data_IF_117251968595
#
_entry.id   IF_117251968595
#
_cell.length_a   1.000
_cell.length_b   1.000
_cell.length_c   1.000
_cell.angle_alpha   90.00
_cell.angle_beta   90.00
_cell.angle_gamma   90.00
#
_symmetry.space_group_name_H-M   'P 1'
#
loop_
_entity.id
_entity.type
_entity.pdbx_description
1 polymer ?
#
# COMPACT_ATOMS: atom_id res chain seq x y z
N UNK A 1 -10.55 13.82 -2.00
CA UNK A 1 -9.27 12.91 -0.91
C UNK A 1 -8.14 12.36 -1.90
N UNK A 2 -7.42 13.48 -1.60
CA UNK A 2 -6.07 13.67 -2.40
C UNK A 2 -5.20 12.56 -2.46
N UNK A 3 -4.59 12.56 -3.96
CA UNK A 3 -3.62 11.73 -4.47
C UNK A 3 -2.26 11.47 -3.32
N UNK A 4 -2.04 12.84 -2.53
CA UNK A 4 -1.30 13.44 -1.42
C UNK A 4 -1.02 12.45 -0.45
N UNK A 5 -2.38 11.94 0.05
CA UNK A 5 -2.84 11.22 1.13
C UNK A 5 -2.37 9.82 1.18
N UNK A 6 -1.97 8.95 -0.01
CA UNK A 6 -1.73 8.00 -0.49
C UNK A 6 0.02 7.83 -0.49
N UNK A 7 0.58 9.02 -1.46
CA UNK A 7 1.81 8.90 -1.05
C UNK A 7 2.71 9.25 0.23
N UNK A 8 1.83 10.49 0.89
CA UNK A 8 2.60 10.76 2.02
C UNK A 8 2.80 9.56 2.90
N UNK A 9 1.60 8.52 3.14
CA UNK A 9 1.41 7.55 3.82
C UNK A 9 2.30 6.15 3.01
N UNK A 10 2.48 6.12 2.02
CA UNK A 10 3.63 5.38 1.48
C UNK A 10 5.12 6.00 1.59
N UNK A 11 5.58 6.98 1.60
CA UNK A 11 6.75 7.41 2.03
C UNK A 11 6.89 7.57 3.40
N UNK A 12 6.12 7.63 4.19
CA UNK A 12 5.89 7.40 5.57
C UNK A 12 6.41 5.93 6.11
N UNK A 13 5.88 5.17 5.46
CA UNK A 13 6.16 3.63 5.53
C UNK A 13 7.46 3.13 4.85
N UNK A 14 7.83 3.63 4.11
CA UNK A 14 9.28 3.43 3.66
C UNK A 14 10.10 4.01 5.03
N UNK A 15 9.91 4.90 5.59
CA UNK A 15 10.85 5.75 6.39
C UNK A 15 10.90 5.27 7.46
N UNK A 16 9.79 4.43 7.80
CA UNK A 16 9.52 3.37 8.83
C UNK A 16 10.56 2.10 8.87
N UNK A 17 10.52 1.68 7.52
CA UNK A 17 10.98 0.35 7.38
C UNK A 17 12.64 0.36 7.04
N UNK A 18 13.19 1.84 6.41
CA UNK A 18 14.25 1.85 6.83
C UNK A 18 15.20 2.05 7.88
N UNK A 19 14.42 2.71 9.10
CA UNK A 19 14.88 2.93 9.99
C UNK A 19 14.90 1.45 10.78
N UNK A 20 13.89 0.93 10.52
CA UNK A 20 13.92 -0.46 11.77
C UNK A 20 14.69 -1.39 11.07
N UNK A 21 15.44 -1.54 9.29
CA UNK A 21 16.60 -2.21 9.35
C UNK A 21 17.84 -1.78 9.27
N UNK A 22 17.94 -0.32 9.62
CA UNK A 22 19.19 0.22 10.13
C UNK A 22 19.42 -0.46 11.79
N UNK A 23 18.42 -0.23 12.37
CA UNK A 23 18.81 -1.27 13.81
C UNK A 23 19.14 -0.53 15.11
N UNK A 24 18.66 0.59 15.07
CA UNK A 24 19.24 1.73 15.85
C UNK A 24 18.14 2.49 16.66
N UNK A 25 17.19 1.45 16.59
CA UNK A 25 16.05 1.85 17.38
C UNK A 25 16.39 0.92 18.50
N UNK A 26 15.40 1.09 20.09
CA UNK A 26 15.02 0.42 21.12
C UNK A 26 13.93 -0.36 20.83
N UNK A 27 14.11 -1.25 21.66
CA UNK A 27 13.04 -2.26 21.44
C UNK A 27 11.06 -1.80 21.44
N UNK A 28 10.95 -0.37 22.73
CA UNK A 28 9.89 0.14 22.64
C UNK A 28 9.47 0.86 21.31
N UNK A 29 10.58 1.47 20.80
CA UNK A 29 10.73 2.22 19.57
C UNK A 29 10.34 1.35 18.11
N UNK A 30 10.44 0.27 17.93
CA UNK A 30 10.78 -0.99 16.84
C UNK A 30 9.04 -1.59 17.40
N UNK A 31 8.43 -1.39 18.47
CA UNK A 31 7.54 -1.66 18.68
C UNK A 31 5.93 -0.96 17.90
N UNK A 32 6.73 0.65 18.35
CA UNK A 32 5.81 1.46 18.20
C UNK A 32 6.05 1.92 16.53
N UNK A 33 6.88 1.60 15.54
CA UNK A 33 7.17 1.54 14.03
C UNK A 33 7.07 0.45 13.53
N UNK A 34 5.92 -0.81 14.21
CA UNK A 34 5.80 -1.86 13.63
C UNK A 34 4.02 -1.49 13.94
N UNK A 35 3.34 -1.18 14.95
CA UNK A 35 2.31 -1.12 14.68
C UNK A 35 2.24 0.18 13.91
N UNK A 36 2.66 1.46 13.69
CA UNK A 36 2.87 2.91 12.52
C UNK A 36 2.60 2.10 11.36
N UNK A 37 3.56 1.13 11.25
CA UNK A 37 3.61 0.77 9.60
C UNK A 37 2.97 -0.43 9.35
N UNK A 38 1.75 -0.98 10.12
CA UNK A 38 1.21 -1.62 10.00
C UNK A 38 -0.38 -0.91 9.47
N UNK A 39 -0.81 0.21 10.66
CA UNK A 39 -1.58 1.24 9.88
C UNK A 39 -1.35 1.54 8.66
N UNK A 40 0.12 2.05 8.13
CA UNK A 40 -0.20 2.98 7.20
C UNK A 40 -0.02 1.68 5.77
N UNK A 41 -0.01 0.42 6.26
CA UNK A 41 0.10 -0.65 5.37
C UNK A 41 -1.08 -0.88 4.78
N UNK A 42 -2.08 -1.09 5.93
CA UNK A 42 -3.98 -1.32 5.54
C UNK A 42 -4.15 0.07 4.96
N UNK A 43 -4.01 1.17 4.82
CA UNK A 43 -3.88 2.75 4.74
C UNK A 43 -4.00 2.48 3.07
N UNK A 44 -2.56 2.38 2.76
CA UNK A 44 -1.96 2.28 1.03
C UNK A 44 -2.69 1.06 0.37
N UNK A 45 -3.15 -0.35 0.85
CA UNK A 45 -4.04 -1.78 0.61
C UNK A 45 -5.50 -1.46 -0.01
N UNK A 46 -5.86 -0.17 1.16
CA UNK A 46 -7.46 -0.20 0.93
C UNK A 46 -7.43 1.09 -0.18
N UNK A 47 -6.59 2.22 -0.18
CA UNK A 47 -6.72 3.35 -1.19
C UNK A 47 -6.48 2.37 -2.62
N UNK A 48 -5.65 1.52 -2.45
CA UNK A 48 -5.37 0.98 -4.29
C UNK A 48 -6.71 -0.08 -4.55
N UNK A 49 -7.27 -0.86 -3.38
CA UNK A 49 -8.78 -1.22 -3.95
C UNK A 49 -9.68 -0.19 -3.96
N UNK A 50 -9.49 0.31 -3.16
CA UNK A 50 -10.71 1.66 -3.88
C UNK A 50 -10.77 2.38 -5.17
N UNK A 51 -9.12 2.32 -5.85
CA UNK A 51 -8.47 3.02 -7.01
C UNK A 51 -8.96 1.54 -7.85
N UNK A 52 -8.87 0.49 -7.96
CA UNK A 52 -9.01 -0.87 -8.63
C UNK A 52 -10.68 -0.90 -9.12
N UNK A 53 -11.60 -0.25 -8.16
CA UNK A 53 -13.12 -0.93 -8.04
C UNK A 53 -12.89 0.53 -9.20
N UNK A 54 -12.85 1.85 -9.09
CA UNK A 54 -13.32 2.56 -9.65
C UNK A 54 -12.87 2.37 -10.78
N UNK A 55 -11.66 1.89 -11.37
CA UNK A 55 -11.16 1.41 -12.54
C UNK A 55 -12.23 0.70 -13.18
N UNK A 56 -12.46 -0.70 -12.56
CA UNK A 56 -13.21 -1.45 -12.90
C UNK A 56 -14.42 -1.18 -13.52
N UNK A 57 -15.54 -0.31 -12.70
CA UNK A 57 -16.63 0.71 -12.98
C UNK A 57 -16.56 1.15 -14.55
N UNK A 58 -15.27 2.13 -14.31
CA UNK A 58 -15.40 2.82 -15.62
C UNK A 58 -15.27 1.77 -17.11
N UNK A 59 -14.77 1.00 -16.68
CA UNK A 59 -14.41 0.14 -18.07
C UNK A 59 -15.48 -0.78 -18.12
N UNK A 60 -16.99 -0.97 -17.12
CA UNK A 60 -18.22 -1.65 -17.41
C UNK A 60 -18.87 -0.65 -18.18
N UNK A 61 -18.90 0.42 -18.20
CA UNK A 61 -19.58 1.93 -18.70
C UNK A 61 -19.11 1.87 -20.16
N UNK A 62 -17.70 1.74 -20.72
CA UNK A 62 -17.23 1.47 -22.22
C UNK A 62 -17.67 0.34 -22.90
N UNK A 63 -17.71 -1.11 -22.46
CA UNK A 63 -18.37 -1.83 -22.92
C UNK A 63 -17.25 -3.14 -23.74
N UNK A 64 -16.16 -2.89 -23.50
CA UNK A 64 -15.47 -4.17 -24.10
C UNK A 64 -14.65 -4.42 -22.82
N UNK A 65 -14.50 -5.65 -22.06
CA UNK A 65 -13.76 -6.02 -20.63
C UNK A 65 -12.99 -7.36 -20.97
N UNK A 66 -11.63 -6.42 -20.76
CA UNK A 66 -10.37 -7.49 -21.02
C UNK A 66 -9.95 -6.58 -19.68
N UNK A 67 -10.46 -7.17 -18.67
CA UNK A 67 -9.10 -6.87 -17.05
C UNK A 67 -8.51 -8.33 -16.86
N UNK A 68 -7.53 -7.92 -16.46
CA UNK A 68 -6.66 -9.64 -16.37
C UNK A 68 -6.72 -9.46 -15.18
N UNK A 69 -6.32 -9.90 -14.13
CA UNK A 69 -5.93 -9.52 -12.70
C UNK A 69 -4.48 -9.28 -12.71
N UNK A 70 -3.95 -8.23 -11.74
CA UNK A 70 -2.68 -8.14 -11.56
C UNK A 70 -2.37 -9.30 -10.34
N UNK A 71 -1.84 -10.31 -11.18
CA UNK A 71 -1.02 -10.81 -10.81
C UNK A 71 0.80 -10.62 -10.49
N UNK A 72 0.62 -9.90 -9.31
CA UNK A 72 1.75 -9.69 -8.63
C UNK A 72 2.25 -10.77 -8.74
N UNK A 73 3.43 -10.95 -9.32
CA UNK A 73 4.17 -12.42 -9.43
C UNK A 73 4.37 -12.90 -8.45
N UNK A 74 3.61 -14.43 -8.39
CA UNK A 74 4.39 -15.06 -7.76
C UNK A 74 4.96 -15.48 -7.83
N UNK A 75 6.61 -14.81 -7.11
CA UNK A 75 7.67 -15.31 -6.94
C UNK A 75 8.22 -16.73 -6.53
N UNK A 76 8.34 -17.77 -7.17
CA UNK A 76 8.71 -18.84 -7.61
C UNK A 76 9.02 -20.02 -6.05
N UNK A 77 7.85 -20.98 -6.20
CA UNK A 77 8.78 -22.15 -5.42
C UNK A 77 7.76 -22.93 -6.07
#
# INVERSE_FOLDING_TARGET
MSKEKFEEALERLEEIVRRMEAGEMTLEESLKAFEEGIKLSRLCTKKLDEADRRVELLLREEGELVTKPFAGEERES
#
